data_IF_295231589534
#
_entry.id   IF_295231589534
#
_cell.length_a   1.000
_cell.length_b   1.000
_cell.length_c   1.000
_cell.angle_alpha   90.00
_cell.angle_beta   90.00
_cell.angle_gamma   90.00
#
_symmetry.space_group_name_H-M   'P 1'
#
loop_
_entity.id
_entity.type
_entity.pdbx_description
1 polymer ?
#
# COMPACT_ATOMS: atom_id res chain seq x y z
N UNK A 1 -1.68 -2.10 26.56
CA UNK A 1 -0.11 -1.63 26.39
C UNK A 1 0.35 -2.77 25.34
N UNK A 2 0.38 -2.96 24.97
CA UNK A 2 1.38 -3.60 23.98
C UNK A 2 1.02 -3.73 22.18
N UNK A 3 1.41 -2.23 21.67
CA UNK A 3 1.68 -2.28 20.61
C UNK A 3 2.78 -3.03 19.66
N UNK A 4 2.22 -4.59 19.19
CA UNK A 4 3.39 -5.14 18.97
C UNK A 4 2.85 -5.24 16.99
N UNK A 5 3.33 -3.64 16.64
CA UNK A 5 3.86 -3.49 15.26
C UNK A 5 4.64 -5.18 15.25
N UNK A 6 4.11 -6.08 14.77
CA UNK A 6 4.72 -7.31 13.96
C UNK A 6 5.08 -6.30 12.14
N UNK A 7 6.17 -5.60 12.46
CA UNK A 7 6.75 -5.88 10.90
C UNK A 7 6.79 -6.84 9.97
N UNK A 8 5.94 -7.49 9.29
CA UNK A 8 5.99 -8.50 8.65
C UNK A 8 7.23 -7.59 7.69
N UNK A 9 7.73 -8.16 7.28
CA UNK A 9 9.26 -7.47 6.11
C UNK A 9 7.90 -7.68 4.79
N UNK A 10 6.89 -8.76 4.84
CA UNK A 10 6.33 -8.88 3.38
C UNK A 10 5.15 -8.18 3.41
N UNK A 11 4.89 -6.68 4.15
CA UNK A 11 3.62 -6.18 4.21
C UNK A 11 3.67 -5.21 2.63
N UNK A 12 3.01 -5.42 1.74
CA UNK A 12 2.75 -5.02 0.58
C UNK A 12 1.48 -3.88 0.42
N UNK A 13 1.18 -4.06 1.54
CA UNK A 13 -0.71 -3.53 1.53
C UNK A 13 -0.13 -2.08 2.79
N UNK A 14 -0.67 -0.75 1.69
CA UNK A 14 -1.24 0.61 2.99
C UNK A 14 -2.13 -0.49 3.80
N UNK A 15 -1.95 -0.04 5.44
CA UNK A 15 -2.90 -0.77 6.70
C UNK A 15 -3.82 0.24 6.64
N UNK A 16 -5.23 0.39 7.00
CA UNK A 16 -6.23 1.34 7.25
C UNK A 16 -6.57 0.46 8.62
N UNK A 17 -6.44 1.04 9.77
CA UNK A 17 -7.38 0.92 10.91
C UNK A 17 -8.94 0.95 10.76
N UNK A 18 -9.71 0.17 11.49
CA UNK A 18 -10.85 0.16 11.69
C UNK A 18 -11.58 1.26 12.12
N UNK A 19 -10.54 1.98 12.97
CA UNK A 19 -10.55 3.14 13.86
C UNK A 19 -10.18 4.32 12.97
N UNK A 20 -10.33 4.57 11.79
CA UNK A 20 -10.05 5.29 11.12
C UNK A 20 -10.92 6.03 10.25
N UNK A 21 -10.76 7.63 11.14
CA UNK A 21 -12.00 8.44 11.02
C UNK A 21 -12.22 9.45 9.43
N UNK A 22 -10.77 9.08 8.43
CA UNK A 22 -11.05 9.99 7.40
C UNK A 22 -10.71 11.27 7.52
N UNK A 23 -10.68 11.97 6.65
CA UNK A 23 -10.42 13.20 6.11
C UNK A 23 -12.04 13.91 5.86
N UNK A 24 -12.16 14.92 6.44
CA UNK A 24 -13.17 16.20 6.34
C UNK A 24 -13.16 16.49 4.49
N UNK A 25 -14.59 16.89 4.11
CA UNK A 25 -14.69 16.96 2.83
C UNK A 25 -14.45 17.98 2.10
N UNK A 26 -14.32 19.36 3.21
CA UNK A 26 -13.80 20.64 2.71
C UNK A 26 -12.26 20.63 2.37
N UNK A 27 -11.52 19.96 2.59
CA UNK A 27 -9.83 19.50 2.49
C UNK A 27 -9.59 19.46 1.30
N UNK A 28 -10.56 18.67 0.19
CA UNK A 28 -10.50 18.43 -1.14
C UNK A 28 -11.51 19.01 -2.09
N UNK A 29 -11.08 18.96 -3.23
CA UNK A 29 -12.08 19.48 -3.97
C UNK A 29 -12.94 18.75 -4.58
N UNK A 30 -14.68 18.42 -4.25
CA UNK A 30 -15.07 17.06 -4.94
C UNK A 30 -16.00 17.49 -5.40
N UNK A 31 -16.79 17.05 -6.47
CA UNK A 31 -17.70 17.34 -7.24
C UNK A 31 -18.94 18.03 -6.57
N UNK A 32 -19.22 18.66 -6.65
CA UNK A 32 -20.63 19.26 -6.38
C UNK A 32 -22.30 18.55 -5.88
N UNK A 33 -22.18 17.87 -7.57
CA UNK A 33 -23.17 17.00 -7.02
C UNK A 33 -23.14 15.61 -5.99
N UNK A 34 -21.87 15.43 -5.59
CA UNK A 34 -21.72 14.79 -4.16
C UNK A 34 -21.59 14.61 -3.13
N UNK A 35 -21.28 16.43 -2.84
CA UNK A 35 -21.10 16.99 -1.69
C UNK A 35 -22.14 16.36 -0.42
N UNK A 36 -23.72 16.31 -1.27
CA UNK A 36 -24.26 15.66 0.02
C UNK A 36 -24.52 14.53 0.23
N UNK A 37 -23.85 12.93 -0.69
CA UNK A 37 -24.23 12.13 -0.74
C UNK A 37 -22.65 11.35 -0.08
N UNK A 38 -21.81 12.25 -0.08
CA UNK A 38 -20.05 12.05 1.03
C UNK A 38 -20.32 12.75 2.27
N UNK A 39 -19.71 11.87 3.27
CA UNK A 39 -19.52 12.06 4.57
C UNK A 39 -17.73 12.06 4.52
N UNK A 40 -17.17 11.60 4.15
CA UNK A 40 -15.48 11.72 4.28
C UNK A 40 -15.03 10.92 2.98
N UNK A 41 -13.47 11.57 3.42
CA UNK A 41 -12.44 10.94 2.53
C UNK A 41 -11.76 10.34 2.92
N UNK A 42 -11.57 8.70 2.75
CA UNK A 42 -10.58 7.77 3.82
C UNK A 42 -9.40 7.91 3.22
N UNK A 43 -9.01 7.72 1.76
CA UNK A 43 -7.78 7.33 1.26
C UNK A 43 -7.76 8.74 -0.02
N UNK A 44 -6.88 9.83 0.07
CA UNK A 44 -7.25 10.52 -0.74
C UNK A 44 -6.43 10.39 -2.36
N UNK A 45 -6.53 11.24 -2.92
CA UNK A 45 -6.10 10.23 -4.40
C UNK A 45 -4.41 10.86 -4.67
N UNK A 46 -4.33 11.46 -4.04
CA UNK A 46 -2.79 11.49 -3.91
C UNK A 46 -1.75 9.96 -3.27
N UNK A 47 -2.71 9.58 -1.99
CA UNK A 47 -1.97 8.52 -1.68
C UNK A 47 -2.48 7.34 -2.29
N UNK A 48 -3.53 7.22 -3.01
CA UNK A 48 -3.63 6.56 -4.16
C UNK A 48 -2.67 6.26 -5.35
N UNK A 49 -1.84 7.29 -5.90
CA UNK A 49 -1.22 7.38 -7.10
C UNK A 49 0.42 7.39 -6.18
N UNK A 50 1.14 8.08 -5.18
CA UNK A 50 2.54 7.38 -4.25
C UNK A 50 2.27 5.89 -4.32
N UNK A 51 0.92 5.26 -3.66
CA UNK A 51 1.13 3.94 -3.61
C UNK A 51 1.61 2.88 -5.20
N UNK A 52 0.47 3.49 -5.89
CA UNK A 52 0.51 3.13 -7.23
C UNK A 52 1.77 3.37 -7.95
N UNK A 53 2.62 4.16 -8.03
CA UNK A 53 3.71 4.13 -8.74
C UNK A 53 4.64 3.36 -7.90
N UNK A 54 4.84 3.34 -6.39
CA UNK A 54 5.70 2.48 -5.96
C UNK A 54 5.20 1.17 -6.37
N UNK A 55 3.95 0.68 -6.26
CA UNK A 55 3.39 -0.80 -6.82
C UNK A 55 3.96 -0.73 -8.21
N UNK A 56 4.29 -0.38 -8.62
CA UNK A 56 4.70 -0.79 -10.36
C UNK A 56 5.81 -0.49 -10.38
N UNK A 57 6.38 0.36 -9.72
CA UNK A 57 7.66 0.65 -9.60
C UNK A 57 8.63 -1.02 -9.15
N UNK A 58 8.01 -1.76 -7.86
CA UNK A 58 7.89 -2.48 -7.55
C UNK A 58 8.27 -3.79 -8.11
N UNK A 59 7.11 -3.93 -9.03
CA UNK A 59 6.24 -5.33 -9.96
C UNK A 59 7.51 -4.65 -11.10
N UNK A 60 7.42 -4.05 -11.62
CA UNK A 60 8.44 -3.35 -13.27
C UNK A 60 9.59 -3.44 -12.96
N UNK A 61 10.73 -3.14 -11.96
CA UNK A 61 11.59 -2.45 -11.62
C UNK A 61 12.50 -3.50 -10.68
N UNK A 62 11.75 -3.99 -9.58
CA UNK A 62 12.63 -4.65 -8.13
C UNK A 62 12.53 -5.85 -8.31
N UNK A 63 11.03 -6.15 -8.25
CA UNK A 63 10.17 -7.91 -8.56
C UNK A 63 11.70 -8.48 -9.66
N UNK A 64 11.81 -7.96 -10.62
CA UNK A 64 12.63 -8.89 -11.85
C UNK A 64 14.06 -9.52 -11.01
N UNK A 65 14.20 -8.10 -10.51
CA UNK A 65 16.09 -8.19 -10.01
C UNK A 65 15.41 -9.28 -8.50
N UNK A 66 14.65 -8.73 -8.07
CA UNK A 66 14.53 -10.07 -6.55
C UNK A 66 14.46 -11.34 -6.79
N UNK A 67 13.24 -11.17 -7.83
CA UNK A 67 13.24 -13.17 -8.22
C UNK A 67 14.72 -13.56 -9.16
N UNK A 68 15.30 -12.48 -9.96
CA UNK A 68 16.74 -12.94 -10.13
C UNK A 68 17.91 -13.18 -8.97
N UNK A 69 17.56 -12.37 -8.22
CA UNK A 69 18.72 -12.74 -6.95
C UNK A 69 17.92 -13.71 -6.35
N UNK A 70 16.95 -14.24 -6.20
CA UNK A 70 16.50 -15.54 -5.50
C UNK A 70 16.68 -16.92 -5.88
N UNK A 71 16.66 -16.92 -7.68
CA UNK A 71 17.08 -18.07 -8.37
C UNK A 71 18.56 -18.15 -8.68
N UNK A 72 19.55 -17.06 -8.03
CA UNK A 72 20.49 -17.19 -7.90
C UNK A 72 21.33 -17.84 -6.86
N UNK A 73 20.30 -18.21 -5.67
CA UNK A 73 20.28 -18.46 -4.63
C UNK A 73 19.90 -20.11 -4.38
N UNK A 74 19.33 -20.54 -6.28
CA UNK A 74 19.29 -22.03 -5.86
C UNK A 74 20.32 -22.86 -6.24
N UNK A 75 21.38 -22.73 -4.99
CA UNK A 75 22.09 -23.96 -4.44
C UNK A 75 21.42 -24.66 -3.17
N UNK A 76 20.57 -23.84 -2.53
CA UNK A 76 20.38 -24.35 -0.93
C UNK A 76 18.89 -25.55 -1.01
N UNK A 77 18.61 -25.52 -2.29
CA UNK A 77 16.86 -26.06 -2.11
C UNK A 77 17.11 -27.71 -2.81
N UNK A 78 18.35 -28.36 -3.00
CA UNK A 78 18.38 -29.82 -3.25
C UNK A 78 18.82 -30.61 -1.84
N UNK A 79 18.17 -30.72 -1.35
CA UNK A 79 18.10 -31.84 -0.05
C UNK A 79 16.94 -32.03 0.81
N UNK A 80 16.16 -32.58 -0.35
CA UNK A 80 14.95 -33.06 0.53
C UNK A 80 15.24 -35.17 -0.24
#
# INVERSE_FOLDING_TARGET
MSHRIIHSPCSFGLHISDDEQGYDLDLFCIPKHYADDLDRVYIPHGLILDRTERLVYTHTYIAPQICKAALSTSTCCAAL
#
